data_IF_071249328658
#
_entry.id   IF_071249328658
#
_cell.length_a   1.000
_cell.length_b   1.000
_cell.length_c   1.000
_cell.angle_alpha   90.00
_cell.angle_beta   90.00
_cell.angle_gamma   90.00
#
_symmetry.space_group_name_H-M   'P 1'
#
loop_
_entity.id
_entity.type
_entity.pdbx_description
1 polymer ?
#
# COMPACT_ATOMS: atom_id res chain seq x y z
N UNK A 1 1.36 -24.16 -17.54
CA UNK A 1 1.50 -23.56 -15.75
C UNK A 1 1.79 -22.49 -15.73
N UNK A 2 1.38 -21.34 -15.91
CA UNK A 2 1.20 -20.01 -16.08
C UNK A 2 0.98 -19.31 -15.23
N UNK A 3 0.47 -19.56 -14.07
CA UNK A 3 -0.10 -18.23 -13.01
C UNK A 3 0.47 -17.84 -12.13
N UNK A 4 1.52 -18.76 -11.65
CA UNK A 4 2.64 -18.67 -10.60
C UNK A 4 3.12 -17.30 -10.44
N UNK A 5 3.86 -16.87 -11.58
CA UNK A 5 4.91 -15.81 -11.46
C UNK A 5 4.37 -14.34 -11.83
N UNK A 6 3.15 -14.24 -12.69
CA UNK A 6 2.63 -13.10 -12.83
C UNK A 6 1.72 -12.78 -11.56
N UNK A 7 1.17 -13.63 -10.20
CA UNK A 7 0.50 -13.05 -9.56
C UNK A 7 1.45 -12.56 -8.46
N UNK A 8 2.58 -12.66 -8.32
CA UNK A 8 3.42 -12.01 -7.58
C UNK A 8 4.08 -10.93 -8.15
N UNK A 9 4.34 -10.89 -9.05
CA UNK A 9 4.69 -9.58 -10.07
C UNK A 9 3.77 -8.76 -10.22
N UNK A 10 2.23 -8.44 -10.01
CA UNK A 10 0.96 -8.17 -10.12
C UNK A 10 0.99 -7.50 -8.32
N UNK A 11 1.06 -8.41 -7.34
CA UNK A 11 1.06 -7.62 -6.04
C UNK A 11 1.86 -7.36 -5.64
N UNK A 12 3.31 -7.13 -6.67
CA UNK A 12 4.59 -6.16 -6.21
C UNK A 12 4.30 -4.77 -6.63
N UNK A 13 3.73 -5.20 -7.79
CA UNK A 13 3.32 -3.72 -8.65
C UNK A 13 2.19 -2.96 -8.02
N UNK A 14 1.13 -3.56 -7.57
CA UNK A 14 -0.10 -3.24 -7.07
C UNK A 14 0.12 -2.47 -5.21
N UNK A 15 1.33 -3.36 -4.73
CA UNK A 15 1.63 -2.40 -3.26
C UNK A 15 2.73 -1.44 -3.53
N UNK A 16 3.34 -1.62 -4.37
CA UNK A 16 4.50 -0.33 -4.41
C UNK A 16 2.93 1.21 -5.63
N UNK A 17 2.39 0.60 -6.34
CA UNK A 17 1.18 1.70 -6.85
C UNK A 17 0.75 2.59 -5.45
N UNK A 18 0.38 1.68 -4.53
CA UNK A 18 -0.44 2.05 -2.95
C UNK A 18 0.71 2.62 -2.20
N UNK A 19 1.73 2.35 -2.39
CA UNK A 19 2.70 3.09 -1.59
C UNK A 19 2.75 4.84 -2.59
N UNK A 20 3.13 4.45 -3.78
CA UNK A 20 3.13 6.05 -4.10
C UNK A 20 2.07 6.69 -4.06
N UNK A 21 1.08 6.09 -4.43
CA UNK A 21 -0.31 7.18 -4.07
C UNK A 21 -0.32 7.84 -2.97
N UNK A 22 -0.24 7.13 -1.65
CA UNK A 22 0.03 7.40 -0.76
C UNK A 22 0.85 8.64 -0.26
N UNK A 23 2.31 8.92 -0.72
CA UNK A 23 3.32 9.48 -0.74
C UNK A 23 2.50 10.63 -1.49
N UNK A 24 1.87 10.46 -2.71
CA UNK A 24 1.26 11.68 -3.35
C UNK A 24 0.49 12.03 -2.40
N UNK A 25 -0.77 11.28 -2.26
CA UNK A 25 -1.38 12.09 -1.00
C UNK A 25 -1.17 12.73 0.34
N UNK A 26 -0.02 12.39 0.70
CA UNK A 26 0.60 13.22 2.01
C UNK A 26 0.67 14.36 1.34
N UNK A 27 1.87 13.82 0.14
CA UNK A 27 2.37 16.10 -0.18
C UNK A 27 1.70 16.69 -0.85
N UNK A 28 0.39 16.17 -1.14
CA UNK A 28 -0.91 17.25 -1.74
C UNK A 28 -2.11 17.51 -0.48
N UNK A 29 -1.92 16.73 0.62
CA UNK A 29 -2.80 17.40 2.02
C UNK A 29 -1.63 18.57 2.39
N UNK A 30 -0.32 18.01 2.66
CA UNK A 30 0.71 18.93 3.44
C UNK A 30 0.83 20.26 2.67
N UNK A 31 0.65 20.34 1.21
CA UNK A 31 1.17 21.32 0.47
C UNK A 31 -0.23 22.01 -0.17
N UNK A 32 -1.23 21.79 0.60
CA UNK A 32 -2.41 21.89 -0.08
C UNK A 32 -3.00 23.41 0.16
N UNK A 33 -1.88 24.50 0.45
CA UNK A 33 -1.33 25.65 0.31
C UNK A 33 -0.79 26.20 -0.72
N UNK A 34 -0.04 25.56 -1.45
CA UNK A 34 1.29 25.98 -2.36
C UNK A 34 0.87 25.20 -3.63
N UNK A 35 -0.06 25.08 -3.90
CA UNK A 35 -0.13 24.81 -5.69
C UNK A 35 -1.64 24.39 -6.31
N UNK A 36 -2.08 24.70 -7.57
CA UNK A 36 -3.20 24.32 -7.92
C UNK A 36 -3.62 22.91 -7.96
N UNK A 37 -2.24 21.70 -8.13
CA UNK A 37 -2.91 20.22 -8.01
C UNK A 37 -2.50 19.97 -6.05
N UNK A 38 -1.88 20.38 -5.19
CA UNK A 38 -1.98 19.90 -3.97
C UNK A 38 -3.41 20.73 -3.17
N UNK A 39 -3.70 21.83 -3.52
CA UNK A 39 -4.58 22.56 -3.42
C UNK A 39 -6.40 21.29 -4.10
N UNK A 40 -6.16 21.32 -5.40
CA UNK A 40 -7.67 21.36 -5.87
C UNK A 40 -7.66 19.50 -5.59
N UNK A 41 -6.84 18.75 -5.00
CA UNK A 41 -6.79 17.16 -4.74
C UNK A 41 -6.66 16.83 -3.08
N UNK A 42 -6.40 18.17 -2.53
CA UNK A 42 -6.56 18.09 -0.97
C UNK A 42 -8.22 18.76 -0.92
N UNK A 43 -8.75 19.90 -1.41
CA UNK A 43 -10.07 19.84 -1.80
C UNK A 43 -11.18 18.67 -1.59
N UNK A 44 -10.44 18.05 -2.78
CA UNK A 44 -11.59 16.92 -3.16
C UNK A 44 -11.44 16.11 -2.17
N UNK A 45 -10.38 15.37 -1.46
CA UNK A 45 -10.32 14.68 -0.26
C UNK A 45 -10.43 14.84 1.03
N UNK A 46 -10.82 16.58 1.47
CA UNK A 46 -11.17 17.02 2.21
C UNK A 46 -13.38 16.89 2.42
N UNK A 47 -13.39 17.29 1.19
CA UNK A 47 -15.10 17.11 0.67
C UNK A 47 -15.21 15.58 0.71
N UNK A 48 -14.78 14.83 0.27
CA UNK A 48 -15.05 13.30 0.38
C UNK A 48 -14.74 12.74 1.79
N UNK A 49 -14.02 12.52 2.65
CA UNK A 49 -13.52 12.57 3.55
C UNK A 49 -13.53 13.32 5.63
N UNK A 50 -13.41 14.93 4.80
CA UNK A 50 -13.64 15.92 5.41
C UNK A 50 -12.38 15.81 6.47
N UNK A 51 -12.26 15.88 7.67
CA UNK A 51 -11.24 15.35 8.40
C UNK A 51 -10.68 13.75 8.83
N UNK A 52 -11.27 12.80 8.03
CA UNK A 52 -11.08 11.47 8.05
C UNK A 52 -10.04 11.54 6.89
N UNK A 53 -9.71 13.00 5.65
CA UNK A 53 -8.71 12.94 4.78
C UNK A 53 -7.71 12.37 5.22
N UNK A 54 -6.91 12.77 6.02
CA UNK A 54 -5.57 12.45 6.98
C UNK A 54 -5.37 10.91 7.26
N UNK A 55 -6.62 10.15 7.49
CA UNK A 55 -5.99 8.83 7.49
C UNK A 55 -6.20 7.93 6.10
N UNK A 56 -6.65 8.97 5.07
CA UNK A 56 -6.46 7.79 4.47
C UNK A 56 -5.27 7.10 3.46
N UNK A 57 -4.48 8.27 3.44
CA UNK A 57 -2.73 7.78 3.59
C UNK A 57 -1.70 6.75 4.19
N UNK A 58 -2.13 6.89 5.54
CA UNK A 58 -1.90 5.66 6.47
C UNK A 58 -2.63 4.29 5.76
N UNK A 59 -3.70 4.39 5.77
CA UNK A 59 -4.39 3.16 5.48
C UNK A 59 -3.72 2.78 4.17
N UNK A 60 -3.73 3.38 3.01
CA UNK A 60 -2.81 3.08 1.88
C UNK A 60 -1.69 2.51 2.09
N UNK A 61 -1.08 2.95 3.11
CA UNK A 61 0.55 2.59 3.13
C UNK A 61 0.02 1.11 4.00
N UNK A 62 -0.33 1.00 4.98
CA UNK A 62 -0.85 -0.22 5.50
C UNK A 62 -1.43 -1.83 4.91
N UNK A 63 -2.05 -1.42 3.78
CA UNK A 63 -2.63 -2.65 2.74
C UNK A 63 -1.21 -2.47 1.86
N UNK A 64 -0.38 -1.34 1.53
CA UNK A 64 0.63 -1.38 0.46
C UNK A 64 1.18 -2.16 0.55
N UNK A 65 1.99 -2.22 1.80
CA UNK A 65 3.02 -2.95 2.79
C UNK A 65 2.52 -4.24 3.15
N UNK A 66 1.26 -4.54 3.51
CA UNK A 66 0.41 -5.93 3.16
C UNK A 66 0.86 -6.83 2.00
N UNK A 67 0.45 -6.10 0.82
CA UNK A 67 0.27 -6.44 -0.57
C UNK A 67 1.95 -6.97 -0.86
N UNK A 68 2.99 -6.52 -0.71
CA UNK A 68 4.20 -6.23 -0.49
C UNK A 68 4.96 -7.26 0.35
N UNK A 69 4.49 -7.49 1.41
CA UNK A 69 4.63 -8.36 2.37
C UNK A 69 4.36 -10.04 1.71
N UNK A 70 3.34 -10.29 1.39
CA UNK A 70 3.03 -11.72 1.27
C UNK A 70 3.02 -12.70 1.83
N UNK A 71 2.07 -13.82 2.20
CA UNK A 71 2.13 -14.96 3.30
C UNK A 71 3.32 -14.81 3.26
N UNK A 72 3.73 -14.98 4.64
CA UNK A 72 5.04 -15.27 4.99
C UNK A 72 4.99 -17.32 4.97
N UNK A 73 5.75 -17.61 3.94
CA UNK A 73 5.42 -19.23 4.17
C UNK A 73 5.86 -19.39 5.32
N UNK A 74 4.60 -20.10 5.87
CA UNK A 74 5.17 -20.70 7.51
C UNK A 74 6.25 -21.24 7.54
N UNK A 75 7.29 -21.33 8.20
CA UNK A 75 8.45 -21.78 8.72
C UNK A 75 8.03 -23.28 8.63
N UNK A 76 8.51 -24.19 7.71
CA UNK A 76 8.59 -25.95 7.63
C UNK A 76 9.24 -26.38 9.49
N UNK A 77 8.53 -26.36 10.12
CA UNK A 77 8.81 -27.11 11.16
C UNK A 77 8.75 -28.35 10.76
N UNK A 78 10.67 -28.27 10.36
CA UNK A 78 11.78 -29.63 10.61
C UNK A 78 11.13 -30.87 11.43
N UNK A 79 10.58 -31.40 10.60
CA UNK A 79 10.40 -33.13 10.57
C UNK A 79 10.92 -33.60 10.35
N UNK A 80 12.52 -33.23 10.55
CA UNK A 80 13.26 -34.35 10.00
C UNK A 80 14.68 -34.62 11.42
N UNK A 81 13.64 -35.38 11.93
CA UNK A 81 14.39 -35.58 13.90
C UNK A 81 13.41 -36.86 14.09
N UNK A 82 13.23 -37.89 13.47
CA UNK A 82 12.48 -39.48 13.30
C UNK A 82 13.41 -40.43 12.62
N UNK A 83 14.16 -40.81 12.29
CA UNK A 83 14.16 -42.63 11.80
C UNK A 83 15.57 -42.64 11.94
N UNK A 84 16.35 -42.31 12.93
CA UNK A 84 17.32 -43.66 13.04
C UNK A 84 16.81 -44.64 13.03
#
# INVERSE_FOLDING_TARGET
MKAAATSHRTSDIAGVSLLALAAVLIVALVTANAGLLGEGLSTLLRFLFGRGAWAVPPLLSVVGIGLLRGPRAAPEEETQKGAQ
#
